data_IF_048196344036
#
_entry.id   IF_048196344036
#
_cell.length_a   1.000
_cell.length_b   1.000
_cell.length_c   1.000
_cell.angle_alpha   90.00
_cell.angle_beta   90.00
_cell.angle_gamma   90.00
#
_symmetry.space_group_name_H-M   'P 1'
#
loop_
_entity.id
_entity.type
_entity.pdbx_description
1 polymer ?
#
# COMPACT_ATOMS: atom_id res chain seq x y z
N UNK A 1 -17.78 -19.95 -26.94
CA UNK A 1 -16.81 -20.39 -26.91
C UNK A 1 -15.84 -19.82 -26.28
N UNK A 2 -16.22 -19.77 -24.95
CA UNK A 2 -15.13 -18.63 -24.55
C UNK A 2 -13.55 -19.09 -24.18
N UNK A 3 -12.48 -18.49 -25.39
CA UNK A 3 -11.31 -18.57 -25.60
C UNK A 3 -10.85 -18.80 -23.90
N UNK A 4 -10.48 -19.80 -23.29
CA UNK A 4 -8.85 -19.97 -22.09
C UNK A 4 -8.05 -19.35 -22.90
N UNK A 5 -7.94 -17.82 -22.40
CA UNK A 5 -6.43 -17.10 -22.38
C UNK A 5 -5.58 -17.78 -21.74
N UNK A 6 -4.39 -18.47 -22.49
CA UNK A 6 -3.16 -19.05 -22.08
C UNK A 6 -2.58 -18.13 -20.55
N UNK A 7 -3.40 -18.41 -19.42
CA UNK A 7 -2.72 -17.76 -18.28
C UNK A 7 -1.47 -18.48 -17.98
N UNK A 8 -0.09 -17.63 -17.87
CA UNK A 8 1.07 -18.10 -17.72
C UNK A 8 0.69 -18.87 -16.22
N UNK A 9 0.87 -20.37 -16.21
CA UNK A 9 1.01 -20.63 -14.63
C UNK A 9 2.32 -21.03 -13.92
N UNK A 10 2.27 -20.86 -12.85
CA UNK A 10 3.24 -21.96 -12.10
C UNK A 10 3.67 -23.10 -12.70
N UNK A 11 4.78 -23.47 -12.18
CA UNK A 11 5.46 -25.19 -13.05
C UNK A 11 5.64 -26.25 -11.73
N UNK A 12 5.04 -25.35 -10.34
CA UNK A 12 5.34 -26.33 -9.35
C UNK A 12 3.93 -27.42 -9.80
N UNK A 13 4.47 -28.12 -8.52
CA UNK A 13 3.11 -29.37 -8.19
C UNK A 13 2.06 -28.28 -7.37
N UNK A 14 0.80 -28.66 -7.73
CA UNK A 14 -0.14 -28.21 -7.73
C UNK A 14 -0.46 -27.67 -5.88
N UNK A 15 -0.49 -28.72 -5.27
CA UNK A 15 -0.01 -29.31 -3.55
C UNK A 15 0.90 -28.13 -3.16
N UNK A 16 2.19 -27.85 -3.59
CA UNK A 16 2.93 -26.83 -3.33
C UNK A 16 2.56 -25.92 -3.75
N UNK A 17 1.99 -25.23 -4.94
CA UNK A 17 1.18 -23.59 -4.77
C UNK A 17 0.29 -23.95 -3.59
N UNK A 18 -0.77 -24.33 -3.39
CA UNK A 18 -1.45 -24.02 -2.05
C UNK A 18 -0.57 -24.49 -1.27
N UNK A 19 0.04 -24.85 -0.92
CA UNK A 19 0.65 -24.50 0.52
C UNK A 19 1.42 -23.44 0.59
N UNK A 20 2.12 -22.86 0.05
CA UNK A 20 2.91 -21.70 -0.43
C UNK A 20 1.57 -20.73 -0.50
N UNK A 21 0.42 -20.75 -0.80
CA UNK A 21 -0.48 -19.72 -1.03
C UNK A 21 -1.18 -19.69 0.24
N UNK A 22 -1.41 -20.84 0.88
CA UNK A 22 -2.17 -20.91 2.54
C UNK A 22 -0.71 -19.99 3.83
N UNK A 23 0.49 -20.09 3.47
CA UNK A 23 1.44 -19.64 3.98
C UNK A 23 1.41 -17.88 3.88
N UNK A 24 1.53 -17.67 2.56
CA UNK A 24 1.05 -16.28 2.44
C UNK A 24 -0.35 -15.53 2.76
N UNK A 25 -1.41 -16.54 2.73
CA UNK A 25 -2.52 -16.14 3.27
C UNK A 25 -2.51 -15.72 4.78
N UNK A 26 -1.89 -16.84 5.70
CA UNK A 26 -1.37 -16.61 7.21
C UNK A 26 -1.09 -15.15 7.68
N UNK A 27 0.21 -15.17 6.61
CA UNK A 27 1.00 -13.76 6.51
C UNK A 27 0.35 -12.30 6.43
N UNK A 28 -0.79 -12.60 5.79
CA UNK A 28 -1.66 -11.15 5.32
C UNK A 28 -2.40 -11.33 6.66
N UNK A 29 -3.56 -12.30 7.22
CA UNK A 29 -4.53 -12.11 8.41
C UNK A 29 -3.78 -11.62 9.58
N UNK A 30 -2.10 -12.17 9.90
CA UNK A 30 -1.38 -11.69 10.99
C UNK A 30 -1.37 -10.20 10.85
N UNK A 31 -0.75 -9.77 9.97
CA UNK A 31 -0.84 -8.35 9.44
C UNK A 31 -1.55 -7.63 9.57
N UNK A 32 -3.04 -8.16 8.90
CA UNK A 32 -4.09 -7.30 9.58
C UNK A 32 -4.58 -7.33 10.81
N UNK A 33 -5.03 -8.48 11.32
CA UNK A 33 -5.04 -8.24 12.87
C UNK A 33 -4.26 -7.10 13.64
N UNK A 34 -3.03 -6.90 13.06
CA UNK A 34 -2.15 -6.21 14.04
C UNK A 34 -2.71 -4.56 14.28
N UNK A 35 -2.46 -4.46 12.68
CA UNK A 35 -3.10 -3.12 12.13
C UNK A 35 -4.59 -2.70 13.18
N UNK A 36 -5.55 -3.93 12.68
CA UNK A 36 -6.65 -3.87 13.92
C UNK A 36 -6.49 -3.35 15.26
N UNK A 37 -5.66 -4.11 15.77
CA UNK A 37 -5.73 -4.23 17.28
C UNK A 37 -4.57 -2.79 17.47
N UNK A 38 -3.54 -2.37 16.48
CA UNK A 38 -2.85 -1.06 16.57
C UNK A 38 -4.10 0.42 16.69
N UNK A 39 -4.92 0.07 15.86
CA UNK A 39 -6.17 0.97 15.48
C UNK A 39 -6.79 1.29 16.77
N UNK A 40 -7.31 -0.16 17.55
CA UNK A 40 -8.23 0.04 18.45
C UNK A 40 -7.88 -0.12 19.31
N UNK A 41 -6.16 0.15 19.70
CA UNK A 41 -5.53 0.92 21.13
C UNK A 41 -5.64 2.49 20.53
N UNK A 42 -4.99 2.42 19.37
CA UNK A 42 -5.44 4.33 19.49
C UNK A 42 -6.51 5.23 19.47
N UNK A 43 -7.30 4.28 19.38
CA UNK A 43 -8.94 4.73 19.99
C UNK A 43 -8.93 5.03 20.85
N UNK A 44 -8.62 3.63 21.72
CA UNK A 44 -9.22 4.29 23.29
C UNK A 44 -7.79 5.22 23.82
N UNK A 45 -6.55 5.59 23.08
CA UNK A 45 -5.59 6.52 24.07
C UNK A 45 -5.62 7.78 23.56
N UNK A 46 -6.73 8.14 22.65
CA UNK A 46 -6.80 9.36 21.48
C UNK A 46 -7.97 9.67 20.93
N UNK A 47 -9.32 8.89 21.18
CA UNK A 47 -10.58 8.90 20.86
C UNK A 47 -11.05 9.16 19.29
N UNK A 48 -10.07 8.82 18.95
CA UNK A 48 -10.01 8.30 17.09
C UNK A 48 -9.57 7.39 16.24
N UNK A 49 -10.30 7.10 15.25
CA UNK A 49 -9.00 5.94 14.74
C UNK A 49 -8.78 6.71 13.16
N UNK A 50 -6.48 6.52 13.05
CA UNK A 50 -5.90 6.92 12.40
C UNK A 50 -6.04 6.30 10.99
N UNK A 51 -7.07 4.71 11.19
CA UNK A 51 -7.12 3.89 9.89
C UNK A 51 -8.35 3.82 9.76
N UNK A 52 -8.97 4.12 8.58
CA UNK A 52 -10.43 4.21 7.88
C UNK A 52 -10.55 2.63 7.59
N UNK A 53 -10.10 2.05 7.07
CA UNK A 53 -10.18 0.78 6.63
C UNK A 53 -8.41 -0.15 6.05
N UNK A 54 -8.37 -1.64 6.04
CA UNK A 54 -7.24 -2.69 5.58
C UNK A 54 -8.43 -3.47 4.89
N UNK A 55 -7.42 -3.47 3.59
CA UNK A 55 -7.70 -4.30 2.76
C UNK A 55 -6.14 -5.86 2.44
N UNK A 56 -6.53 -6.56 2.84
CA UNK A 56 -5.21 -7.67 2.76
C UNK A 56 -5.87 -8.56 1.34
N UNK A 57 -4.88 -8.79 0.40
CA UNK A 57 -4.71 -9.54 -0.35
C UNK A 57 -3.72 -10.66 -0.87
N UNK A 58 -3.63 -11.98 -1.20
CA UNK A 58 -2.37 -12.75 -1.79
C UNK A 58 -3.01 -12.86 -3.09
N UNK A 59 -1.40 -12.35 -3.97
CA UNK A 59 -1.45 -12.34 -5.69
C UNK A 59 -1.85 -13.63 -6.22
N UNK A 60 -2.41 -13.72 -6.90
CA UNK A 60 -2.84 -15.00 -7.78
C UNK A 60 -1.44 -15.74 -8.03
N UNK A 61 -1.48 -17.41 -8.56
CA UNK A 61 -0.66 -17.83 -9.11
C UNK A 61 -0.12 -17.68 -10.36
N UNK A 62 -1.19 -17.11 -10.96
CA UNK A 62 -1.08 -16.57 -12.64
C UNK A 62 -0.35 -15.11 -12.73
N UNK A 63 -1.38 -14.14 -12.08
CA UNK A 63 -0.44 -13.11 -11.85
C UNK A 63 1.32 -13.31 -11.78
N UNK A 64 1.16 -14.19 -10.42
CA UNK A 64 2.99 -14.50 -9.82
C UNK A 64 3.92 -14.87 -10.87
N UNK A 65 3.42 -15.79 -11.97
CA UNK A 65 3.57 -16.54 -12.86
C UNK A 65 4.28 -15.38 -14.16
N UNK A 66 2.83 -14.41 -14.58
CA UNK A 66 3.01 -13.41 -15.46
C UNK A 66 3.93 -12.31 -14.89
N UNK A 67 4.44 -12.03 -13.73
CA UNK A 67 5.09 -11.51 -13.29
C UNK A 67 6.41 -11.81 -12.78
N UNK A 68 7.20 -12.94 -13.18
CA UNK A 68 8.13 -13.47 -12.90
C UNK A 68 9.02 -13.62 -14.60
N UNK A 69 7.86 -14.32 -15.65
CA UNK A 69 8.27 -14.04 -16.76
C UNK A 69 8.33 -12.70 -17.37
N UNK A 70 7.83 -11.38 -17.00
CA UNK A 70 7.83 -10.02 -17.45
C UNK A 70 8.94 -9.66 -17.11
N UNK A 71 9.71 -10.54 -16.37
CA UNK A 71 11.41 -10.18 -15.62
C UNK A 71 12.01 -11.21 -15.80
N UNK A 72 11.97 -12.04 -16.79
CA UNK A 72 12.64 -12.83 -17.41
C UNK A 72 13.02 -14.22 -16.63
N UNK A 73 12.39 -14.40 -15.39
CA UNK A 73 12.92 -15.63 -14.31
C UNK A 73 11.57 -17.04 -14.89
N UNK A 74 12.15 -17.79 -14.16
CA UNK A 74 10.89 -18.67 -14.50
C UNK A 74 10.13 -19.08 -13.47
N UNK A 75 8.80 -19.40 -13.74
CA UNK A 75 7.53 -19.33 -13.09
C UNK A 75 7.33 -20.18 -12.07
N UNK A 76 8.39 -20.48 -11.38
CA UNK A 76 8.42 -20.95 -9.70
C UNK A 76 8.23 -20.52 -8.64
N UNK A 77 7.76 -21.10 -7.80
CA UNK A 77 7.94 -20.52 -6.44
C UNK A 77 9.16 -20.11 -6.10
N UNK A 78 10.51 -20.93 -5.85
CA UNK A 78 11.37 -20.27 -5.28
C UNK A 78 11.96 -18.96 -6.25
N UNK A 79 11.49 -19.12 -7.55
CA UNK A 79 12.15 -17.32 -8.19
C UNK A 79 10.93 -16.41 -7.69
N UNK A 80 9.72 -17.01 -7.57
CA UNK A 80 8.50 -15.84 -6.60
C UNK A 80 9.17 -15.68 -5.12
N UNK A 81 9.84 -16.73 -4.55
CA UNK A 81 9.78 -15.74 -3.33
C UNK A 81 11.30 -14.85 -3.07
N UNK A 82 12.27 -15.47 -3.80
CA UNK A 82 13.11 -14.45 -4.33
C UNK A 82 13.21 -13.15 -4.88
N UNK A 83 12.59 -12.98 -5.51
CA UNK A 83 12.30 -12.22 -7.04
C UNK A 83 10.81 -10.47 -6.47
N UNK A 84 9.36 -11.41 -5.90
CA UNK A 84 8.84 -10.79 -5.81
C UNK A 84 7.91 -10.84 -3.89
N UNK A 85 8.36 -9.29 -3.89
CA UNK A 85 8.13 -8.94 -2.82
C UNK A 85 6.44 -8.82 -1.99
N UNK A 86 5.73 -8.40 -3.29
CA UNK A 86 4.26 -7.92 -3.00
C UNK A 86 3.10 -9.30 -3.35
N UNK A 87 3.87 -10.79 -3.16
CA UNK A 87 3.09 -11.58 -2.89
C UNK A 87 1.72 -11.76 -1.92
N UNK A 88 2.31 -11.28 -0.77
CA UNK A 88 1.48 -11.04 0.18
C UNK A 88 1.20 -9.49 0.48
N UNK A 89 0.28 -9.29 0.20
CA UNK A 89 -0.13 -7.73 0.14
C UNK A 89 -0.83 -7.10 1.57
N UNK A 90 -0.77 -6.14 1.75
CA UNK A 90 -1.88 -5.17 2.72
C UNK A 90 -1.75 -3.72 2.69
N UNK A 91 -3.15 -3.29 2.27
CA UNK A 91 -3.41 -2.12 2.02
C UNK A 91 -3.91 -1.56 3.17
N UNK A 92 -3.20 -0.84 4.17
CA UNK A 92 -4.21 0.07 4.79
C UNK A 92 -4.70 1.97 4.11
N UNK A 93 -5.73 2.40 4.70
CA UNK A 93 -6.22 3.47 4.08
C UNK A 93 -6.52 4.76 5.59
N UNK A 94 -5.97 5.75 5.67
CA UNK A 94 -5.85 6.12 6.87
C UNK A 94 -6.97 7.44 6.24
N UNK A 95 -6.85 8.37 7.65
CA UNK A 95 -7.85 9.40 6.87
C UNK A 95 -6.98 10.35 7.06
N UNK A 96 -5.86 10.63 7.24
CA UNK A 96 -4.53 12.22 6.92
C UNK A 96 -3.60 11.81 6.65
N UNK A 97 -3.03 12.88 6.50
CA UNK A 97 -1.46 11.79 5.71
C UNK A 97 -0.25 11.92 6.90
N UNK A 98 -0.20 12.82 8.08
CA UNK A 98 0.18 12.66 9.62
C UNK A 98 -0.33 11.12 10.55
N UNK A 99 -1.24 10.14 9.94
CA UNK A 99 -1.96 9.13 10.00
C UNK A 99 -1.30 8.30 9.54
N UNK A 100 -0.78 8.58 8.34
CA UNK A 100 -0.26 7.22 7.42
C UNK A 100 1.36 7.47 8.10
N UNK A 101 1.86 8.44 8.16
CA UNK A 101 3.28 8.38 8.90
C UNK A 101 3.00 7.62 10.38
N UNK A 102 2.29 8.36 11.18
CA UNK A 102 1.71 7.38 12.36
C UNK A 102 2.06 5.90 12.65
N UNK A 103 1.09 5.31 12.25
CA UNK A 103 0.47 3.91 11.39
C UNK A 103 2.10 3.12 11.11
N UNK A 104 2.78 3.83 10.19
CA UNK A 104 3.80 2.89 9.94
C UNK A 104 4.95 2.79 11.12
N UNK A 105 4.66 3.97 11.76
CA UNK A 105 5.98 3.89 13.10
C UNK A 105 5.45 3.40 14.09
N UNK A 106 4.32 3.26 14.21
CA UNK A 106 3.32 1.85 15.07
C UNK A 106 3.92 0.40 14.56
N UNK A 107 3.83 0.24 13.29
CA UNK A 107 4.36 -0.91 12.79
C UNK A 107 5.81 -1.08 13.12
N UNK A 108 6.68 -0.40 12.88
CA UNK A 108 8.01 -0.53 12.73
C UNK A 108 8.42 -0.38 14.40
N UNK A 109 7.50 -0.31 15.24
CA UNK A 109 8.07 -0.37 16.67
C UNK A 109 8.13 -1.82 17.19
N UNK A 110 7.17 -2.61 15.90
CA UNK A 110 7.03 -4.03 16.61
C UNK A 110 8.02 -5.01 16.21
N UNK A 111 8.07 -5.66 17.71
CA UNK A 111 9.57 -6.16 17.62
C UNK A 111 9.54 -7.43 16.26
N UNK A 112 8.61 -8.32 16.06
CA UNK A 112 8.47 -9.02 15.49
C UNK A 112 8.36 -8.88 13.48
N UNK A 113 8.36 -7.20 13.68
CA UNK A 113 9.06 -6.71 12.04
C UNK A 113 10.11 -6.07 12.22
N UNK A 114 10.93 -6.86 10.57
CA UNK A 114 12.11 -6.43 9.95
C UNK A 114 11.49 -5.59 9.07
N UNK A 115 11.67 -4.53 8.98
CA UNK A 115 11.46 -3.54 7.46
C UNK A 115 12.53 -3.67 6.49
N UNK A 116 12.40 -4.33 5.54
CA UNK A 116 13.48 -4.73 4.32
C UNK A 116 13.64 -3.41 3.46
N UNK A 117 12.63 -2.68 2.88
CA UNK A 117 12.76 -1.64 2.35
C UNK A 117 11.41 -0.21 2.44
N UNK A 118 11.85 0.90 2.77
CA UNK A 118 10.83 2.04 2.36
C UNK A 118 10.91 2.90 1.65
N UNK A 119 9.56 3.36 1.38
CA UNK A 119 9.57 4.23 -0.38
C UNK A 119 8.07 5.00 -0.20
N UNK A 120 8.59 5.96 -0.13
CA UNK A 120 8.08 7.08 0.57
C UNK A 120 7.70 7.97 -0.97
N UNK A 121 6.07 7.48 -1.43
CA UNK A 121 6.05 8.25 -3.06
C UNK A 121 4.89 9.38 -2.80
N UNK A 122 4.45 9.78 -1.02
CA UNK A 122 3.78 10.45 -1.15
C UNK A 122 4.78 11.91 -0.65
N UNK A 123 6.31 11.71 -0.25
CA UNK A 123 7.24 12.62 -1.06
C UNK A 123 7.53 13.20 -2.15
N UNK A 124 7.82 12.26 -2.63
CA UNK A 124 8.64 11.72 -4.25
C UNK A 124 7.36 10.94 -4.54
N UNK A 125 6.54 11.76 -5.10
CA UNK A 125 5.42 11.14 -6.19
C UNK A 125 6.14 10.27 -7.47
N UNK A 126 5.48 9.18 -7.89
CA UNK A 126 6.17 8.46 -9.12
C UNK A 126 5.39 9.25 -10.51
N UNK A 127 5.98 9.01 -11.41
CA UNK A 127 5.61 9.79 -12.43
C UNK A 127 4.25 9.98 -13.14
N UNK A 128 3.03 9.35 -12.55
CA UNK A 128 2.10 9.32 -13.11
C UNK A 128 0.92 10.09 -12.06
N UNK A 129 2.16 10.45 -10.56
CA UNK A 129 1.39 10.97 -9.55
C UNK A 129 0.84 10.30 -8.25
N UNK A 130 1.15 9.06 -8.64
CA UNK A 130 0.99 8.01 -7.80
C UNK A 130 1.82 8.59 -6.27
N UNK A 131 0.55 8.06 -5.11
CA UNK A 131 1.11 8.84 -3.76
C UNK A 131 0.79 7.33 -3.13
N UNK A 132 1.90 6.69 -2.51
CA UNK A 132 1.49 6.08 -0.93
C UNK A 132 2.67 5.68 -0.14
N UNK A 133 2.87 5.27 1.00
CA UNK A 133 4.45 5.02 1.98
C UNK A 133 3.97 3.49 1.74
N UNK A 134 4.98 2.79 0.67
CA UNK A 134 5.37 1.61 0.92
C UNK A 134 6.62 0.78 1.76
N UNK A 135 6.11 -0.60 1.97
CA UNK A 135 7.00 -0.47 3.24
C UNK A 135 6.91 -2.78 2.62
N UNK A 136 8.23 -2.71 2.24
CA UNK A 136 8.71 -3.80 2.59
C UNK A 136 9.61 -4.98 3.48
N UNK A 137 8.29 -5.62 4.40
CA UNK A 137 8.77 -6.16 5.61
C UNK A 137 8.83 -7.48 5.83
N UNK A 138 9.37 -8.04 6.63
CA UNK A 138 9.33 -9.20 6.79
C UNK A 138 8.81 -9.83 8.32
N UNK A 139 7.84 -10.98 8.16
CA UNK A 139 7.26 -11.20 9.25
C UNK A 139 6.74 -12.37 9.22
N UNK A 140 7.39 -13.06 10.95
CA UNK A 140 7.54 -14.78 11.05
C UNK A 140 5.96 -15.21 11.19
N UNK A 141 5.87 -15.95 10.64
CA UNK A 141 4.63 -17.04 10.76
C UNK A 141 4.58 -18.30 11.11
N UNK A 142 4.20 -18.37 12.27
CA UNK A 142 4.51 -19.56 13.40
C UNK A 142 3.56 -20.62 12.81
N UNK A 143 4.21 -21.61 12.16
CA UNK A 143 3.65 -23.35 11.66
C UNK A 143 3.38 -24.35 13.03
N UNK A 144 2.33 -25.42 12.99
CA UNK A 144 2.52 -26.80 13.98
C UNK A 144 4.58 -27.31 14.22
N UNK A 145 5.02 -26.73 13.27
CA UNK A 145 6.79 -27.16 13.67
C UNK A 145 8.13 -26.70 13.33
N UNK A 146 7.51 -25.60 12.58
CA UNK A 146 8.24 -24.84 12.24
C UNK A 146 8.02 -22.83 12.49
N UNK A 147 8.89 -22.11 11.62
CA UNK A 147 8.64 -20.64 11.91
C UNK A 147 9.15 -20.40 10.67
N UNK A 148 8.35 -19.13 9.38
CA UNK A 148 8.31 -19.53 8.27
C UNK A 148 8.38 -17.75 7.90
N UNK A 149 9.70 -17.30 7.63
CA UNK A 149 9.53 -15.49 7.15
C UNK A 149 9.27 -15.56 5.99
N UNK A 150 8.31 -14.53 5.97
CA UNK A 150 7.36 -13.75 4.84
C UNK A 150 7.74 -12.94 4.64
N UNK A 151 8.33 -12.16 3.36
CA UNK A 151 8.35 -10.57 2.89
C UNK A 151 6.76 -10.58 2.44
N UNK A 152 6.45 -9.65 2.74
CA UNK A 152 4.94 -8.78 2.74
C UNK A 152 5.16 -7.51 1.95
N UNK A 153 4.38 -6.59 1.56
CA UNK A 153 4.47 -5.66 1.04
C UNK A 153 3.42 -5.02 2.03
N UNK A 154 3.14 -3.83 2.49
CA UNK A 154 2.01 -2.76 3.57
C UNK A 154 2.24 -1.36 2.16
N UNK A 155 1.16 -1.27 2.12
CA UNK A 155 0.85 -0.17 1.72
C UNK A 155 -0.01 0.79 2.33
N UNK A 156 0.50 2.77 3.10
CA UNK A 156 0.03 2.70 3.12
C UNK A 156 -0.62 4.07 2.70
N UNK A 157 -1.94 4.50 2.80
CA UNK A 157 -2.09 5.96 2.10
C UNK A 157 -3.50 6.39 2.41
N UNK A 158 -3.59 7.92 2.28
CA UNK A 158 -4.61 8.45 2.76
C UNK A 158 -6.21 7.75 2.17
N UNK A 159 -7.69 8.21 2.14
CA UNK A 159 -8.43 7.89 1.65
C UNK A 159 -8.39 8.69 0.04
N UNK A 160 -7.75 9.48 -0.19
CA UNK A 160 -7.79 10.32 -0.96
C UNK A 160 -6.51 10.01 -1.91
N UNK A 161 -5.32 9.56 -1.74
CA UNK A 161 -4.86 8.30 -2.78
C UNK A 161 -5.52 7.30 -3.18
N UNK A 162 -6.20 6.57 -2.23
CA UNK A 162 -6.87 5.40 -2.93
C UNK A 162 -7.79 5.62 -3.81
N UNK A 163 -8.61 6.72 -3.24
CA UNK A 163 -9.55 7.07 -4.26
C UNK A 163 -9.00 7.47 -5.93
N UNK A 164 -7.82 8.05 -5.85
CA UNK A 164 -6.97 8.39 -6.89
C UNK A 164 -6.59 6.86 -7.69
N UNK A 165 -5.59 6.24 -6.90
CA UNK A 165 -4.93 4.81 -6.83
C UNK A 165 -6.22 3.78 -7.90
N UNK A 166 -7.16 3.73 -7.21
CA UNK A 166 -8.47 2.74 -7.30
C UNK A 166 -8.72 3.26 -8.86
N UNK A 167 -8.96 4.36 -9.35
CA UNK A 167 -9.64 4.92 -10.57
C UNK A 167 -8.71 5.08 -11.79
N UNK A 168 -7.21 5.32 -11.10
CA UNK A 168 -6.28 4.98 -12.04
C UNK A 168 -6.15 3.79 -12.68
N UNK A 169 -5.75 2.75 -11.78
CA UNK A 169 -6.14 1.21 -11.98
C UNK A 169 -7.11 1.16 -13.15
N UNK A 170 -8.29 1.39 -12.58
CA UNK A 170 -9.28 1.13 -13.57
C UNK A 170 -9.27 1.64 -15.07
N UNK A 171 -9.23 3.39 -15.06
CA UNK A 171 -8.89 3.29 -16.49
C UNK A 171 -7.18 2.89 -17.22
N UNK A 172 -6.38 2.05 -16.69
CA UNK A 172 -5.48 1.68 -17.20
C UNK A 172 -5.56 0.35 -17.69
N UNK A 173 -6.32 -0.76 -16.30
CA UNK A 173 -6.49 -2.23 -16.82
C UNK A 173 -7.66 -1.82 -17.93
N UNK A 174 -8.43 -1.37 -18.52
CA UNK A 174 -9.62 -1.35 -19.05
C UNK A 174 -8.95 -1.04 -20.55
N UNK A 175 -8.12 -0.04 -20.62
CA UNK A 175 -8.02 0.36 -21.84
C UNK A 175 -6.19 -0.25 -22.37
N UNK A 176 -6.38 -1.02 -23.41
CA UNK A 176 -5.80 -1.09 -23.64
C UNK A 176 -4.30 -0.18 -24.19
N UNK A 177 -3.19 -0.28 -23.94
CA UNK A 177 -2.28 1.35 -23.67
C UNK A 177 -2.03 1.94 -25.30
N UNK A 178 -2.27 1.18 -26.21
CA UNK A 178 -2.71 1.61 -27.52
C UNK A 178 -3.67 2.13 -28.06
N UNK A 179 -4.76 2.76 -27.17
CA UNK A 179 -6.33 2.67 -27.03
C UNK A 179 -6.54 3.88 -25.99
N UNK A 180 -5.47 4.48 -25.39
CA UNK A 180 -5.68 6.15 -24.37
C UNK A 180 -5.89 6.94 -25.34
N UNK A 181 -6.69 7.43 -24.96
CA UNK A 181 -6.92 8.88 -26.26
C UNK A 181 -5.70 10.17 -25.62
N UNK A 182 -4.93 10.81 -26.91
CA UNK A 182 -4.19 12.08 -26.92
C UNK A 182 -4.17 12.81 -25.16
N UNK A 183 -3.43 12.84 -24.54
CA UNK A 183 -3.51 14.04 -23.37
C UNK A 183 -4.03 13.35 -22.20
N UNK A 184 -4.27 12.21 -21.84
CA UNK A 184 -5.08 11.71 -21.05
C UNK A 184 -4.40 11.52 -19.81
N UNK A 185 -3.03 11.25 -19.95
CA UNK A 185 -1.77 10.92 -19.31
C UNK A 185 -1.24 12.22 -18.29
N UNK A 186 -1.53 13.30 -18.91
CA UNK A 186 -1.16 14.99 -18.54
C UNK A 186 -2.36 14.93 -17.62
N UNK A 187 -3.95 15.11 -18.19
CA UNK A 187 -5.02 15.12 -17.24
C UNK A 187 -5.10 14.31 -16.07
N UNK A 188 -4.74 12.88 -16.08
CA UNK A 188 -4.23 12.17 -14.78
C UNK A 188 -3.44 12.60 -13.90
N UNK A 189 -2.53 13.16 -14.25
CA UNK A 189 -1.25 13.96 -13.35
C UNK A 189 -1.83 15.20 -12.82
N UNK A 190 -2.76 15.97 -14.02
CA UNK A 190 -3.37 17.13 -13.06
C UNK A 190 -4.33 16.76 -12.42
N UNK A 191 -5.31 15.50 -12.30
CA UNK A 191 -6.15 15.40 -11.46
C UNK A 191 -5.62 14.84 -10.09
N UNK A 192 -4.37 14.19 -10.07
CA UNK A 192 -3.33 13.45 -8.41
C UNK A 192 -2.91 14.91 -8.05
N UNK A 193 -2.18 15.47 -8.70
CA UNK A 193 -2.26 16.99 -7.74
C UNK A 193 -3.02 17.92 -7.11
N UNK A 194 -4.61 18.16 -7.89
CA UNK A 194 -5.64 18.53 -7.70
C UNK A 194 -5.87 17.62 -6.42
N UNK A 195 -6.02 16.66 -6.50
CA UNK A 195 -6.18 15.39 -5.06
C UNK A 195 -5.32 15.50 -4.10
N UNK A 196 -4.24 15.58 -3.94
CA UNK A 196 -3.28 15.75 -3.26
C UNK A 196 -3.36 16.94 -2.73
N UNK A 197 -3.64 18.32 -3.42
CA UNK A 197 -3.95 19.57 -3.08
C UNK A 197 -5.04 19.52 -1.80
N UNK A 198 -6.35 19.06 -2.03
CA UNK A 198 -7.21 18.79 -1.11
C UNK A 198 -6.86 17.96 0.09
N UNK A 199 -6.29 16.87 -0.16
CA UNK A 199 -5.87 16.08 1.07
C UNK A 199 -4.90 17.01 1.84
N UNK A 200 -4.22 17.73 1.82
CA UNK A 200 -3.29 18.50 2.52
C UNK A 200 -4.12 19.52 2.98
N UNK A 201 -5.23 20.23 2.11
CA UNK A 201 -6.12 21.18 2.85
C UNK A 201 -6.91 20.60 3.74
N UNK A 202 -7.40 19.51 3.59
CA UNK A 202 -7.66 18.49 4.97
C UNK A 202 -6.90 18.19 5.93
N UNK A 203 -6.00 17.69 5.74
CA UNK A 203 -4.92 17.27 6.57
C UNK A 203 -4.83 19.16 7.81
N UNK A 204 -4.91 20.02 6.99
CA UNK A 204 -4.54 21.29 7.53
C UNK A 204 -5.10 21.88 8.32
N UNK A 205 -6.72 21.57 7.74
CA UNK A 205 -7.96 21.83 8.78
C UNK A 205 -8.13 21.47 10.03
N UNK A 206 -7.78 19.62 9.96
CA UNK A 206 -8.03 18.79 10.75
C UNK A 206 -6.84 19.43 11.83
N UNK A 207 -5.69 19.76 11.76
CA UNK A 207 -4.76 20.13 12.80
C UNK A 207 -5.28 21.64 13.26
N UNK A 208 -5.77 22.51 12.61
CA UNK A 208 -6.36 23.91 13.19
C UNK A 208 -7.67 23.10 14.40
N UNK A 209 -8.14 22.39 14.19
CA UNK A 209 -8.94 21.60 14.73
C UNK A 209 -9.09 21.71 16.12
N UNK A 210 -7.89 20.49 15.79
CA UNK A 210 -7.25 19.52 17.09
C UNK A 210 -6.62 20.64 18.12
N UNK A 211 -5.67 21.37 17.45
CA UNK A 211 -5.15 22.64 18.19
C UNK A 211 -5.73 23.49 18.89
N UNK A 212 -6.91 23.85 18.37
CA UNK A 212 -8.45 24.80 18.73
C UNK A 212 -8.67 24.02 20.15
N UNK A 213 -8.83 22.37 20.21
CA UNK A 213 -9.59 21.76 21.31
C UNK A 213 -8.66 21.34 21.85
N UNK A 214 -7.43 21.65 22.13
CA UNK A 214 -6.47 21.45 23.03
C UNK A 214 -5.36 22.72 23.76
N UNK A 215 -6.47 24.09 23.09
CA UNK A 215 -5.89 25.03 23.68
C UNK A 215 -4.45 25.79 23.47
N UNK A 216 -3.88 25.21 22.31
CA UNK A 216 -3.13 25.54 21.75
C UNK A 216 -2.97 26.56 20.57
N UNK A 217 -2.57 27.90 21.16
CA UNK A 217 -1.89 28.62 19.72
C UNK A 217 -1.33 28.18 18.79
N UNK A 218 -1.80 27.76 17.81
CA UNK A 218 -1.17 27.87 16.34
C UNK A 218 -0.10 28.83 16.12
N UNK A 219 0.90 28.38 15.82
CA UNK A 219 2.20 29.46 15.44
C UNK A 219 1.55 29.82 14.00
N UNK A 220 1.49 31.32 13.90
CA UNK A 220 1.06 31.94 12.51
C UNK A 220 1.84 31.06 11.15
N UNK A 221 1.06 30.60 10.49
CA UNK A 221 1.35 30.42 9.20
C UNK A 221 2.12 31.20 8.51
N UNK A 222 3.63 31.62 8.93
CA UNK A 222 4.26 32.62 7.95
C UNK A 222 4.05 32.13 6.44
N UNK A 223 3.82 32.66 5.52
CA UNK A 223 3.95 32.44 3.78
C UNK A 223 5.00 32.52 4.01
N UNK A 224 5.74 31.41 3.43
CA UNK A 224 6.91 30.80 3.03
C UNK A 224 6.50 30.59 1.27
N UNK A 225 6.50 31.42 0.66
CA UNK A 225 6.16 31.64 -1.13
C UNK A 225 6.56 32.89 -1.46
N UNK A 226 7.27 33.96 -1.35
CA UNK A 226 7.87 34.50 -2.04
C UNK A 226 9.27 35.15 -1.75
N UNK A 227 10.34 34.04 -2.21
CA UNK A 227 11.16 34.80 -2.75
C UNK A 227 12.68 33.21 -3.30
N UNK A 228 12.00 33.27 -5.05
CA UNK A 228 13.25 32.93 -5.44
C UNK A 228 12.99 33.35 -6.87
N UNK A 229 13.61 34.37 -7.17
CA UNK A 229 13.81 34.51 -8.54
C UNK A 229 15.30 34.37 -8.83
#
# INVERSE_FOLDING_TARGET
MIKAGNGSALQDDPHEIFLMRNLYESAVKQLSLKFEILNNEFKIIYARNPIHHIEGRVKTPGSIAAKLLKKGLPPTIEAARENINDIAGVRVVCSYIDDVYRVAEMLERQKDIEIIKRQDYIKTPNYNGYRSLHLDICVPVYLSNRTEHIIAEIQIRTIAMDFWASLEHDVRYKADKASLPEGINEEMLACADKIAEIDRQMQDMYRRIKAAEDGMELPDVIAADEHMQ
#
